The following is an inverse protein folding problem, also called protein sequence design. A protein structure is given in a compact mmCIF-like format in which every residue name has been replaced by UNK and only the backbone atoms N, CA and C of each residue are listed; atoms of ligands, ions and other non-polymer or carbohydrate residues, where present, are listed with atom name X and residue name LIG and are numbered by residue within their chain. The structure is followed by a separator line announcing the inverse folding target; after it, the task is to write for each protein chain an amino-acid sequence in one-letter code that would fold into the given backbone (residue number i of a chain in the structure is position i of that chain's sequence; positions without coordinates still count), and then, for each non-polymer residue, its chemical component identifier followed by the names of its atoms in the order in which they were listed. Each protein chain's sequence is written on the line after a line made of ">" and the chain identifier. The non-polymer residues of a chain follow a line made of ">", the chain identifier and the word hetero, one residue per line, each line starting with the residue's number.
data_IF_998369835816
#
_entry.id   IF_998369835816
#
_cell.length_a   1.000
_cell.length_b   1.000
_cell.length_c   1.000
_cell.angle_alpha   90.00
_cell.angle_beta   90.00
_cell.angle_gamma   90.00
#
_symmetry.space_group_name_H-M   'P 1'
#
loop_
_entity.id
_entity.type
_entity.pdbx_description
1 polymer ?
#
# COMPACT_ATOMS: atom_id res chain seq x y z
N UNK A 1 -10.03 -15.19 7.97
CA UNK A 1 -11.04 -14.93 7.82
C UNK A 1 -11.17 -13.74 7.88
N UNK A 2 -11.76 -12.65 6.38
CA UNK A 2 -11.61 -11.30 6.69
C UNK A 2 -13.33 -10.52 6.86
N UNK A 3 -13.16 -9.90 7.83
CA UNK A 3 -14.52 -9.24 8.00
C UNK A 3 -15.44 -9.94 8.59
N UNK A 4 -14.90 -10.86 9.44
CA UNK A 4 -16.09 -11.57 10.11
C UNK A 4 -16.75 -11.32 11.40
N UNK A 5 -17.82 -11.59 10.94
CA UNK A 5 -19.04 -11.06 11.76
C UNK A 5 -19.00 -12.44 13.20
N UNK A 6 -19.12 -11.78 14.34
CA UNK A 6 -18.81 -12.48 15.74
C UNK A 6 -19.80 -11.92 16.80
N UNK A 7 -20.32 -12.53 17.53
CA UNK A 7 -21.25 -12.30 18.75
C UNK A 7 -20.57 -12.14 20.10
N UNK A 8 -20.68 -11.35 20.55
CA UNK A 8 -20.47 -11.55 22.11
C UNK A 8 -21.82 -11.79 22.93
N UNK A 9 -21.26 -12.64 23.65
CA UNK A 9 -22.11 -12.44 24.91
C UNK A 9 -24.09 -12.84 24.13
N UNK A 10 -24.07 -13.27 22.84
CA UNK A 10 -25.31 -13.64 22.46
C UNK A 10 -25.96 -12.64 21.72
N UNK A 11 -25.38 -11.11 21.67
CA UNK A 11 -26.80 -10.01 21.71
C UNK A 11 -25.95 -9.02 20.87
N UNK A 12 -24.41 -8.50 21.51
CA UNK A 12 -23.85 -7.78 20.27
C UNK A 12 -22.67 -8.32 19.51
N UNK A 13 -23.37 -7.71 18.39
CA UNK A 13 -22.66 -8.46 17.00
C UNK A 13 -21.40 -7.06 16.52
N UNK A 14 -20.24 -7.88 16.09
CA UNK A 14 -19.23 -6.80 16.02
C UNK A 14 -18.68 -7.86 14.73
N UNK A 15 -17.69 -7.04 13.72
CA UNK A 15 -17.11 -7.25 12.61
C UNK A 15 -15.72 -7.00 12.84
N UNK A 16 -14.78 -8.14 12.75
CA UNK A 16 -13.25 -8.29 12.19
C UNK A 16 -12.46 -9.48 11.87
N UNK A 17 -11.14 -9.25 11.20
CA UNK A 17 -10.72 -10.28 11.01
C UNK A 17 -10.00 -10.92 12.12
N UNK A 18 -10.08 -12.44 11.74
CA UNK A 18 -9.54 -13.67 12.93
C UNK A 18 -8.94 -13.96 12.01
N UNK A 19 -7.41 -14.61 12.70
CA UNK A 19 -6.42 -15.20 12.42
C UNK A 19 -5.97 -16.36 13.24
N UNK A 20 -5.55 -17.26 12.73
CA UNK A 20 -5.10 -18.45 13.90
C UNK A 20 -3.80 -18.21 13.49
N UNK A 21 -2.76 -17.97 14.98
CA UNK A 21 -1.31 -17.86 15.32
C UNK A 21 -1.45 -18.93 16.29
N UNK A 22 0.14 -19.29 16.54
CA UNK A 22 0.48 -20.25 17.48
C UNK A 22 1.06 -19.72 18.53
N UNK A 23 1.51 -20.57 19.81
CA UNK A 23 1.94 -19.88 20.89
C UNK A 23 2.94 -19.47 20.74
N UNK A 24 3.92 -19.64 19.79
CA UNK A 24 5.01 -18.23 19.76
C UNK A 24 5.21 -17.37 19.22
N UNK A 25 3.97 -16.98 18.63
CA UNK A 25 3.71 -15.81 17.72
C UNK A 25 4.18 -14.25 17.91
N UNK A 26 4.38 -14.27 19.92
CA UNK A 26 4.44 -13.27 20.50
C UNK A 26 5.75 -13.14 20.94
N UNK A 27 6.64 -14.09 20.63
CA UNK A 27 7.88 -14.67 20.38
C UNK A 27 9.08 -13.69 19.38
N UNK A 28 8.49 -13.97 18.43
CA UNK A 28 8.73 -13.75 16.97
C UNK A 28 8.61 -12.18 16.63
N UNK A 29 7.23 -11.99 16.82
CA UNK A 29 6.84 -10.66 16.52
C UNK A 29 5.76 -10.06 17.75
N UNK A 30 6.94 -9.33 18.68
CA UNK A 30 6.54 -8.55 20.16
C UNK A 30 6.11 -7.23 20.13
N UNK A 31 4.57 -7.69 20.69
CA UNK A 31 3.95 -5.92 20.86
C UNK A 31 3.46 -6.48 22.51
N UNK A 32 2.88 -4.90 22.76
CA UNK A 32 2.35 -5.17 24.25
C UNK A 32 1.34 -5.94 24.78
N UNK A 33 1.32 -6.41 25.69
CA UNK A 33 -0.01 -7.24 26.25
C UNK A 33 -0.57 -6.25 26.84
N UNK A 34 -1.54 -6.06 26.91
CA UNK A 34 -2.15 -4.88 28.00
C UNK A 34 -2.61 -5.57 28.92
N UNK A 35 -3.72 -6.68 28.64
CA UNK A 35 -4.41 -7.60 29.64
C UNK A 35 -3.94 -8.80 29.40
N UNK A 36 -4.43 -9.40 30.46
CA UNK A 36 -4.34 -11.55 30.41
C UNK A 36 -2.60 -12.06 29.82
N UNK A 37 -2.76 -13.23 29.66
CA UNK A 37 -1.24 -14.20 29.26
C UNK A 37 -1.19 -14.51 28.09
N UNK A 38 -0.70 -13.83 27.33
CA UNK A 38 -0.37 -14.54 25.83
C UNK A 38 0.00 -16.11 25.65
N UNK A 39 0.73 -16.10 26.34
CA UNK A 39 1.21 -17.72 26.08
C UNK A 39 0.09 -18.72 27.04
N UNK A 40 -0.23 -18.19 27.68
CA UNK A 40 -1.30 -19.44 28.45
C UNK A 40 -2.56 -19.17 27.60
N UNK A 41 -3.00 -18.15 26.45
CA UNK A 41 -4.13 -18.08 26.00
C UNK A 41 -3.67 -18.85 25.16
N UNK A 42 -2.67 -18.99 24.07
CA UNK A 42 -2.37 -19.22 22.97
C UNK A 42 -1.74 -20.91 22.92
N UNK A 43 -1.78 -21.39 24.18
CA UNK A 43 -1.51 -22.73 24.46
C UNK A 43 -2.74 -23.45 25.02
N UNK A 44 -3.92 -22.62 24.80
CA UNK A 44 -5.24 -23.53 25.09
C UNK A 44 -6.11 -23.38 23.95
N UNK A 45 -6.64 -24.35 23.43
CA UNK A 45 -7.79 -24.58 22.24
C UNK A 45 -8.77 -23.76 22.81
N UNK A 46 -10.10 -22.89 21.90
CA UNK A 46 -11.04 -22.32 22.01
C UNK A 46 -10.48 -20.80 22.87
N UNK A 47 -9.30 -20.41 23.02
CA UNK A 47 -9.24 -18.94 23.03
C UNK A 47 -8.42 -18.46 22.18
N UNK A 48 -8.82 -17.45 22.27
CA UNK A 48 -8.09 -15.93 21.13
C UNK A 48 -8.12 -14.92 22.25
N UNK A 49 -6.69 -13.89 21.63
CA UNK A 49 -6.61 -12.59 21.96
C UNK A 49 -7.50 -11.71 20.94
N UNK A 50 -7.80 -10.17 21.58
CA UNK A 50 -8.39 -9.46 20.70
C UNK A 50 -7.63 -8.27 21.19
N UNK A 51 -7.08 -7.27 19.96
CA UNK A 51 -6.73 -6.12 19.40
C UNK A 51 -7.05 -5.07 20.71
N UNK A 52 -6.64 -4.19 21.11
CA UNK A 52 -7.12 -3.24 22.14
C UNK A 52 -8.18 -2.16 21.02
N UNK A 53 -8.46 -1.44 19.83
CA UNK A 53 -9.20 -1.31 19.31
C UNK A 53 -10.38 -2.42 19.10
N UNK A 54 -9.78 -3.48 18.88
CA UNK A 54 -11.42 -4.62 19.05
C UNK A 54 -12.08 -4.87 20.31
N UNK A 55 -11.19 -4.43 21.44
CA UNK A 55 -11.44 -4.31 22.67
C UNK A 55 -12.78 -3.51 23.12
N UNK A 56 -11.93 -2.19 22.65
CA UNK A 56 -12.88 -1.12 23.01
C UNK A 56 -14.27 -1.70 22.03
N UNK A 57 -14.40 -1.87 20.57
CA UNK A 57 -15.62 -2.18 19.80
C UNK A 57 -16.40 -2.75 20.84
N UNK A 58 -15.66 -4.07 21.55
CA UNK A 58 -16.85 -4.69 22.31
C UNK A 58 -17.28 -4.17 23.39
N UNK A 59 -17.00 -2.72 23.99
CA UNK A 59 -17.50 -2.36 24.83
C UNK A 59 -16.41 -2.49 26.17
N UNK A 60 -14.90 -2.50 26.34
CA UNK A 60 -13.71 -3.08 27.32
C UNK A 60 -14.34 -3.88 28.18
N UNK A 61 -13.49 -4.38 28.77
CA UNK A 61 -13.31 -5.55 30.12
C UNK A 61 -13.61 -6.89 29.36
N UNK A 62 -12.99 -7.13 28.47
CA UNK A 62 -13.51 -8.22 27.83
C UNK A 62 -12.75 -9.23 27.86
N UNK A 63 -12.22 -9.80 28.78
CA UNK A 63 -11.20 -10.80 28.90
C UNK A 63 -12.15 -11.71 30.19
N UNK A 64 -12.35 -13.07 29.69
CA UNK A 64 -13.04 -14.59 30.19
C UNK A 64 -14.42 -14.12 29.41
N UNK A 65 -14.58 -13.43 28.89
CA UNK A 65 -15.93 -13.11 27.78
C UNK A 65 -15.66 -14.25 27.00
N UNK A 66 -17.24 -14.32 26.18
CA UNK A 66 -17.37 -15.54 25.25
C UNK A 66 -17.48 -14.54 24.02
N UNK A 67 -16.83 -14.95 22.50
CA UNK A 67 -16.72 -14.26 21.55
C UNK A 67 -17.28 -15.53 20.51
N UNK A 68 -18.43 -15.59 19.53
CA UNK A 68 -18.90 -16.79 19.16
C UNK A 68 -18.57 -16.73 17.76
N UNK A 69 -17.88 -16.96 16.82
CA UNK A 69 -17.74 -16.49 15.33
C UNK A 69 -18.90 -17.04 14.49
N UNK A 70 -19.83 -16.00 13.44
CA UNK A 70 -20.89 -16.59 13.03
C UNK A 70 -21.11 -17.42 11.68
N UNK A 71 -19.27 -17.12 11.01
CA UNK A 71 -18.78 -17.73 9.71
C UNK A 71 -18.96 -19.42 9.88
N UNK A 72 -18.81 -19.76 11.18
CA UNK A 72 -18.15 -21.02 12.00
C UNK A 72 -19.11 -21.41 12.86
N UNK A 73 -19.55 -22.45 12.21
CA UNK A 73 -21.13 -22.38 13.15
C UNK A 73 -20.63 -23.76 14.31
N UNK A 74 -20.60 -22.86 15.60
CA UNK A 74 -20.11 -23.86 16.69
C UNK A 74 -18.81 -23.69 17.74
N UNK A 75 -17.91 -22.55 16.64
CA UNK A 75 -16.80 -21.93 17.02
C UNK A 75 -17.24 -20.64 18.14
N UNK A 76 -17.22 -21.40 19.35
CA UNK A 76 -17.30 -20.55 20.42
C UNK A 76 -15.82 -19.84 20.95
N UNK A 77 -15.18 -19.19 21.25
CA UNK A 77 -13.77 -18.73 21.68
C UNK A 77 -13.75 -18.02 23.03
N UNK A 78 -13.20 -18.15 23.69
CA UNK A 78 -12.63 -16.87 25.45
C UNK A 78 -11.54 -16.62 25.05
N UNK A 79 -11.93 -15.09 25.04
CA UNK A 79 -11.24 -13.90 25.18
C UNK A 79 -10.30 -14.33 26.48
N UNK A 80 -9.04 -14.53 26.28
CA UNK A 80 -7.84 -14.63 27.19
C UNK A 80 -6.71 -13.78 27.66
N UNK A 81 -6.53 -12.79 26.52
CA UNK A 81 -6.11 -11.52 26.42
C UNK A 81 -6.30 -10.46 25.69
N UNK A 82 -5.58 -9.59 25.94
CA UNK A 82 -5.50 -8.10 25.36
C UNK A 82 -4.32 -7.86 24.61
N UNK A 83 -4.08 -7.29 23.74
CA UNK A 83 -2.82 -6.74 22.91
C UNK A 83 -2.89 -5.51 22.38
N UNK A 84 -1.86 -4.79 22.23
CA UNK A 84 -1.78 -3.83 21.55
C UNK A 84 -2.00 -3.41 19.96
N UNK A 85 -2.30 -2.38 19.88
CA UNK A 85 -2.28 -2.78 18.01
C UNK A 85 -1.04 -2.17 17.31
N UNK A 86 -1.54 -3.03 16.33
CA UNK A 86 0.54 -3.15 15.51
C UNK A 86 -0.02 -1.78 14.39
N UNK A 87 0.99 -1.22 14.20
CA UNK A 87 0.72 0.12 13.54
C UNK A 87 0.33 -0.17 12.35
N UNK A 88 -0.15 0.71 11.32
CA UNK A 88 -0.66 1.06 10.03
C UNK A 88 0.31 0.21 9.31
N UNK A 89 1.19 0.15 9.52
CA UNK A 89 2.62 -0.43 8.28
C UNK A 89 2.76 -1.78 8.69
N UNK A 90 2.26 -2.56 9.50
CA UNK A 90 2.70 -3.61 9.77
C UNK A 90 1.64 -4.70 9.09
N UNK A 91 2.31 -5.83 8.61
CA UNK A 91 1.52 -6.53 7.97
C UNK A 91 0.20 -7.61 9.12
N UNK A 92 0.38 -7.06 10.13
CA UNK A 92 -0.94 -7.77 11.30
C UNK A 92 -0.94 -6.60 11.57
N UNK A 93 -1.64 -5.27 10.75
CA UNK A 93 -2.58 -3.97 11.51
C UNK A 93 -3.61 -4.28 11.13
N UNK A 94 -4.04 -5.21 10.65
CA UNK A 94 -5.43 -6.06 10.77
C UNK A 94 -6.05 -7.14 11.32
N UNK A 95 -5.14 -6.98 12.22
CA UNK A 95 -5.61 -8.65 13.08
C UNK A 95 -6.23 -7.66 14.53
N UNK A 96 -7.39 -8.30 13.81
CA UNK A 96 -8.86 -7.91 15.57
C UNK A 96 -8.34 -8.82 16.48
N UNK A 97 -8.78 -10.48 15.54
CA UNK A 97 -8.68 -11.18 16.70
C UNK A 97 -8.00 -12.40 16.28
N UNK A 98 -7.07 -12.72 17.32
CA UNK A 98 -5.51 -14.03 17.01
C UNK A 98 -6.40 -15.24 17.85
N UNK A 99 -6.55 -16.18 16.99
CA UNK A 99 -7.15 -17.63 17.48
C UNK A 99 -6.27 -18.30 17.99
N UNK A 100 -6.32 -18.90 18.93
CA UNK A 100 -5.20 -20.14 19.51
C UNK A 100 -5.39 -21.15 18.19
N UNK A 101 -4.26 -21.47 17.34
CA UNK A 101 -3.84 -22.81 16.48
C UNK A 101 -4.39 -24.07 16.87
N UNK A 102 -4.25 -24.30 18.65
CA UNK A 102 -4.65 -25.49 19.16
C UNK A 102 -6.12 -25.75 18.99
N UNK A 103 -6.78 -24.86 18.31
CA UNK A 103 -8.41 -24.73 18.26
C UNK A 103 -8.25 -25.68 16.75
N UNK A 104 -7.68 -25.41 16.07
CA UNK A 104 -7.98 -26.03 14.48
C UNK A 104 -8.03 -27.49 14.54
N UNK A 105 -7.23 -27.96 15.40
CA UNK A 105 -7.29 -29.52 15.63
C UNK A 105 -8.51 -30.44 15.99
N UNK A 106 -9.73 -29.19 16.63
CA UNK A 106 -10.64 -29.61 16.74
C UNK A 106 -11.92 -29.11 15.47
N UNK A 107 -11.29 -28.38 14.31
CA UNK A 107 -12.01 -28.16 13.80
C UNK A 107 -11.37 -28.18 12.21
N UNK A 108 -10.32 -28.76 11.88
CA UNK A 108 -9.91 -29.46 10.55
C UNK A 108 -10.88 -30.37 10.08
N UNK A 109 -11.19 -30.56 8.96
CA UNK A 109 -11.87 -31.30 8.16
C UNK A 109 -11.60 -32.77 8.62
N UNK A 110 -10.16 -33.18 8.52
CA UNK A 110 -9.25 -34.68 9.03
C UNK A 110 -9.10 -35.00 10.51
N UNK A 111 -9.54 -33.93 11.13
CA UNK A 111 -8.37 -33.78 12.94
C UNK A 111 -7.04 -33.80 12.67
N UNK A 112 -6.26 -33.51 11.20
CA UNK A 112 -4.88 -34.05 11.14
C UNK A 112 -4.26 -32.64 10.49
N UNK A 113 -2.96 -32.31 10.63
CA UNK A 113 -1.80 -31.36 10.35
C UNK A 113 -1.67 -31.71 8.75
N UNK A 114 -2.49 -31.54 8.02
CA UNK A 114 -2.69 -32.02 6.46
C UNK A 114 -1.28 -31.00 5.56
N UNK A 115 -0.34 -31.49 5.62
CA UNK A 115 0.94 -30.65 5.08
C UNK A 115 0.98 -30.32 3.92
N UNK A 116 -0.04 -31.52 2.95
CA UNK A 116 0.11 -31.91 1.65
C UNK A 116 -1.11 -31.06 0.97
N UNK A 117 -2.44 -30.58 1.65
CA UNK A 117 -3.19 -29.50 1.35
C UNK A 117 -3.44 -28.45 1.56
N UNK A 118 -2.71 -28.17 2.19
CA UNK A 118 -2.80 -26.39 3.27
C UNK A 118 -1.51 -25.52 2.91
N UNK A 119 -1.91 -25.10 2.07
CA UNK A 119 -0.98 -23.68 1.69
C UNK A 119 -1.60 -22.44 2.00
N UNK A 120 -2.01 -22.29 2.91
CA UNK A 120 -2.49 -21.49 3.65
C UNK A 120 -1.37 -20.80 5.01
N UNK A 121 -0.70 -22.17 5.45
CA UNK A 121 0.15 -21.74 6.44
C UNK A 121 1.48 -20.86 5.92
N UNK A 122 1.62 -20.13 6.99
CA UNK A 122 2.70 -18.90 6.79
C UNK A 122 3.74 -19.19 8.28
N UNK A 123 5.03 -19.94 8.03
CA UNK A 123 5.90 -20.06 9.03
C UNK A 123 7.05 -18.74 9.00
N UNK A 124 7.20 -18.25 10.27
CA UNK A 124 8.14 -17.28 10.68
C UNK A 124 9.22 -17.75 11.43
N UNK A 125 10.47 -17.33 11.03
CA UNK A 125 11.49 -17.81 12.34
C UNK A 125 12.04 -16.39 12.66
N UNK A 126 12.83 -16.61 13.79
CA UNK A 126 13.64 -15.44 14.56
C UNK A 126 14.75 -16.00 14.23
N UNK A 127 15.90 -15.96 13.60
CA UNK A 127 17.06 -15.95 13.41
C UNK A 127 18.03 -15.41 14.77
N UNK A 128 19.16 -15.72 14.76
CA UNK A 128 20.08 -15.12 16.01
C UNK A 128 20.78 -14.32 15.44
N UNK A 129 21.27 -13.34 15.63
CA UNK A 129 22.27 -12.17 15.27
C UNK A 129 22.97 -12.85 14.52
N UNK A 130 23.47 -12.35 13.04
CA UNK A 130 24.73 -12.73 12.31
C UNK A 130 24.27 -14.17 11.12
N UNK A 131 23.34 -14.61 11.63
CA UNK A 131 22.62 -15.86 10.91
C UNK A 131 22.52 -15.19 9.45
N UNK A 132 22.14 -15.89 8.13
CA UNK A 132 21.60 -15.68 7.21
C UNK A 132 20.71 -16.10 6.20
N UNK A 133 19.90 -17.10 6.76
CA UNK A 133 19.45 -18.43 6.12
C UNK A 133 19.06 -18.09 4.68
N UNK A 134 18.68 -16.73 4.16
CA UNK A 134 18.19 -16.27 2.62
C UNK A 134 19.55 -16.45 1.85
N UNK A 135 21.08 -16.73 2.45
CA UNK A 135 22.37 -16.75 1.98
C UNK A 135 22.63 -18.49 1.62
N UNK A 136 21.90 -19.11 1.98
CA UNK A 136 21.86 -20.95 2.48
C UNK A 136 22.49 -21.44 3.35
N UNK A 137 22.94 -20.79 4.29
CA UNK A 137 23.58 -20.83 5.58
C UNK A 137 22.71 -22.59 6.38
N UNK A 138 21.08 -22.66 5.88
CA UNK A 138 20.63 -23.85 6.55
C UNK A 138 19.92 -24.53 5.09
N UNK A 139 20.47 -24.49 4.18
CA UNK A 139 20.19 -25.34 3.06
C UNK A 139 20.56 -26.90 3.30
N UNK A 140 21.17 -27.07 3.46
CA UNK A 140 21.94 -28.76 4.22
C UNK A 140 21.12 -29.29 5.04
N UNK A 141 21.30 -28.00 6.25
CA UNK A 141 20.21 -29.36 7.38
C UNK A 141 18.46 -28.55 6.92
N UNK A 142 18.37 -27.87 6.28
CA UNK A 142 16.70 -28.06 5.82
C UNK A 142 16.54 -29.14 4.67
N UNK A 143 17.19 -29.58 3.76
CA UNK A 143 17.41 -30.43 3.10
C UNK A 143 17.01 -32.03 3.52
N UNK A 144 18.20 -31.83 4.79
CA UNK A 144 18.26 -33.31 5.81
C UNK A 144 16.30 -34.16 6.18
N UNK A 145 16.14 -32.50 6.46
CA UNK A 145 14.63 -32.40 7.63
C UNK A 145 13.71 -32.43 6.53
N UNK A 146 13.87 -32.12 5.17
CA UNK A 146 12.83 -32.07 3.86
C UNK A 146 12.51 -34.07 3.83
N UNK A 147 13.94 -34.38 3.40
CA UNK A 147 14.44 -35.52 2.90
C UNK A 147 13.79 -36.94 3.99
N UNK A 148 13.78 -36.23 5.66
CA UNK A 148 13.72 -36.99 6.82
C UNK A 148 12.04 -36.97 6.72
N UNK A 149 11.31 -36.16 6.84
CA UNK A 149 10.02 -35.64 7.23
C UNK A 149 8.68 -35.83 5.96
N UNK A 150 9.34 -35.55 4.87
CA UNK A 150 8.62 -35.37 3.66
C UNK A 150 8.90 -36.52 2.74
N UNK A 151 9.06 -37.76 2.43
CA UNK A 151 9.69 -39.08 2.65
C UNK A 151 8.55 -39.61 1.61
N UNK A 152 7.24 -38.58 1.59
CA UNK A 152 6.05 -39.60 1.23
C UNK A 152 5.52 -38.33 -0.26
N UNK A 153 6.59 -37.14 -0.24
CA UNK A 153 6.08 -36.21 -1.18
C UNK A 153 7.40 -36.98 -2.31
N UNK A 154 8.32 -37.37 -1.71
CA UNK A 154 9.19 -37.98 -3.09
C UNK A 154 9.03 -38.97 -3.32
N UNK A 155 7.85 -40.03 -2.82
CA UNK A 155 7.64 -41.15 -3.66
C UNK A 155 6.60 -40.55 -4.76
N UNK A 156 5.88 -39.79 -4.57
CA UNK A 156 4.83 -39.21 -5.25
C UNK A 156 5.50 -37.96 -6.48
N UNK A 157 6.87 -38.03 -6.46
CA UNK A 157 7.75 -37.27 -7.88
C UNK A 157 7.39 -35.79 -7.11
N UNK A 158 6.92 -35.33 -6.06
CA UNK A 158 6.83 -33.84 -5.42
C UNK A 158 8.35 -33.55 -4.70
N UNK A 159 9.04 -32.59 -5.46
CA UNK A 159 9.91 -32.12 -5.09
C UNK A 159 9.59 -30.71 -4.67
N UNK A 160 9.58 -30.49 -2.94
CA UNK A 160 9.82 -29.79 -1.87
C UNK A 160 11.09 -28.68 -1.79
N UNK A 161 10.94 -27.51 -1.97
CA UNK A 161 12.20 -26.69 -1.55
C UNK A 161 11.57 -25.38 -0.57
N UNK A 162 12.27 -25.02 0.55
CA UNK A 162 11.74 -24.24 1.35
C UNK A 162 13.20 -22.46 0.65
N UNK A 163 12.38 -21.56 0.32
CA UNK A 163 12.92 -20.16 0.54
C UNK A 163 12.72 -20.11 1.67
N UNK A 164 13.85 -19.24 2.18
CA UNK A 164 14.25 -18.26 3.49
C UNK A 164 14.30 -17.20 2.42
N UNK A 165 13.40 -15.76 2.91
CA UNK A 165 12.94 -14.70 2.36
C UNK A 165 12.88 -13.67 3.80
N UNK A 166 14.34 -12.85 4.17
CA UNK A 166 13.79 -11.61 5.12
C UNK A 166 12.31 -10.98 5.28
N UNK A 167 11.91 -10.79 6.14
CA UNK A 167 10.13 -10.06 6.06
C UNK A 167 10.56 -8.62 5.65
N UNK A 168 11.72 -8.10 5.89
CA UNK A 168 12.08 -6.60 5.23
C UNK A 168 12.04 -6.92 3.76
N UNK A 169 12.10 -7.57 3.01
CA UNK A 169 12.00 -7.64 1.61
C UNK A 169 10.47 -8.74 1.00
N UNK A 170 10.07 -9.58 2.08
CA UNK A 170 8.69 -10.22 1.82
C UNK A 170 7.81 -9.17 0.65
N UNK A 171 7.09 -8.23 1.26
CA UNK A 171 6.17 -6.98 0.74
C UNK A 171 6.83 -7.07 -0.77
N UNK A 172 8.13 -6.73 -0.82
CA UNK A 172 8.78 -5.78 -1.96
C UNK A 172 9.11 -7.14 -3.10
N UNK A 173 9.69 -8.24 -3.12
CA UNK A 173 9.73 -9.25 -3.71
C UNK A 173 8.24 -10.42 -3.75
N UNK A 174 7.26 -10.19 -3.22
CA UNK A 174 6.36 -11.38 -3.34
C UNK A 174 5.02 -10.56 -3.56
N UNK A 175 4.96 -9.36 -3.91
CA UNK A 175 3.74 -8.59 -4.50
C UNK A 175 3.87 -7.72 -5.79
N UNK A 176 3.03 -7.69 -6.74
CA UNK A 176 3.14 -6.54 -7.73
C UNK A 176 4.04 -5.05 -7.12
N UNK A 177 3.89 -4.74 -5.85
CA UNK A 177 4.44 -3.80 -5.27
C UNK A 177 5.28 -3.14 -6.12
N UNK A 178 6.30 -3.85 -6.06
CA UNK A 178 7.88 -3.34 -6.82
C UNK A 178 7.39 -2.52 -7.97
N UNK A 179 6.40 -3.71 -9.14
CA UNK A 179 6.34 -2.71 -10.60
C UNK A 179 5.34 -1.57 -10.14
N UNK A 180 4.44 -1.92 -9.99
CA UNK A 180 3.64 -0.37 -9.29
C UNK A 180 4.09 0.71 -8.45
N UNK A 181 5.57 0.34 -7.47
CA UNK A 181 5.95 1.47 -7.48
C UNK A 181 6.97 1.90 -8.12
N UNK A 182 7.67 1.21 -9.18
CA UNK A 182 8.77 1.44 -10.89
C UNK A 182 7.92 2.95 -11.18
N UNK A 183 6.47 2.21 -11.74
CA UNK A 183 5.53 3.20 -12.16
C UNK A 183 5.15 4.45 -11.78
N UNK A 184 4.99 4.45 -10.44
CA UNK A 184 4.60 5.75 -9.81
C UNK A 184 5.65 6.37 -9.45
N UNK A 185 6.91 5.95 -9.70
CA UNK A 185 8.14 6.34 -9.92
C UNK A 185 8.75 7.27 -10.82
N UNK A 186 8.36 6.60 -11.63
CA UNK A 186 8.80 6.94 -13.21
C UNK A 186 7.50 8.20 -13.98
N UNK A 187 6.41 7.89 -13.19
CA UNK A 187 4.90 9.30 -13.65
C UNK A 187 5.55 10.54 -12.27
N UNK A 188 5.70 10.04 -11.44
CA UNK A 188 6.29 11.34 -11.05
C UNK A 188 7.48 12.29 -11.17
N UNK A 189 8.58 11.44 -11.52
CA UNK A 189 9.50 12.13 -11.93
C UNK A 189 9.26 12.48 -13.73
N UNK A 190 8.35 12.08 -14.39
CA UNK A 190 7.99 12.77 -15.86
C UNK A 190 6.75 14.06 -15.37
N UNK A 191 5.96 14.20 -14.42
CA UNK A 191 5.40 15.03 -14.03
C UNK A 191 6.67 16.14 -13.78
N UNK A 192 7.37 15.72 -12.20
CA UNK A 192 8.80 16.85 -11.90
C UNK A 192 8.81 17.34 -13.11
N UNK A 193 9.40 16.94 -14.07
CA UNK A 193 10.48 17.12 -15.50
C UNK A 193 9.02 18.41 -15.83
N UNK A 194 8.14 18.27 -16.22
CA UNK A 194 7.64 18.46 -16.37
C UNK A 194 7.01 19.95 -16.52
N UNK A 195 7.07 19.78 -14.73
CA UNK A 195 6.68 21.10 -13.97
C UNK A 195 7.85 22.01 -14.17
N UNK A 196 9.22 21.57 -13.90
CA UNK A 196 10.32 22.10 -13.98
C UNK A 196 10.78 22.52 -15.22
N UNK A 197 9.74 21.94 -16.56
CA UNK A 197 10.70 22.67 -17.44
C UNK A 197 10.04 23.94 -18.09
N UNK A 198 8.12 23.79 -17.81
CA UNK A 198 7.44 24.58 -17.44
C UNK A 198 7.41 26.19 -16.79
N UNK A 199 8.07 26.08 -15.72
CA UNK A 199 8.69 27.30 -15.31
C UNK A 199 9.65 27.70 -16.05
N UNK A 200 10.71 27.00 -16.42
CA UNK A 200 11.93 27.43 -17.00
C UNK A 200 11.65 28.33 -18.12
N UNK A 201 10.57 27.77 -18.94
CA UNK A 201 9.97 27.94 -20.00
C UNK A 201 9.43 29.48 -19.68
N UNK A 202 8.76 29.57 -18.48
CA UNK A 202 7.51 31.27 -18.27
C UNK A 202 8.94 32.05 -17.96
N UNK A 203 10.29 31.58 -17.50
CA UNK A 203 11.21 32.79 -16.89
C UNK A 203 11.84 33.02 -18.29
N UNK A 204 11.99 32.10 -19.16
CA UNK A 204 12.95 32.53 -20.17
C UNK A 204 11.77 33.09 -21.34
N UNK A 205 10.87 33.23 -21.45
CA UNK A 205 9.68 34.10 -22.07
C UNK A 205 9.79 35.50 -21.92
N UNK A 206 10.09 35.74 -20.12
CA UNK A 206 10.31 36.89 -19.41
C UNK A 206 11.51 37.46 -19.68
N UNK A 207 12.44 36.50 -20.35
CA UNK A 207 13.98 37.39 -20.24
C UNK A 207 14.21 38.79 -20.77
N UNK A 208 13.63 38.93 -22.26
CA UNK A 208 13.71 40.04 -23.01
C UNK A 208 13.08 41.36 -22.12
N UNK A 209 12.46 41.29 -21.36
CA UNK A 209 10.86 42.27 -20.51
C UNK A 209 12.28 42.21 -19.34
N UNK A 210 12.57 41.24 -18.95
CA UNK A 210 13.87 41.60 -17.47
C UNK A 210 14.97 41.87 -17.73
N UNK A 211 15.31 41.59 -19.13
CA UNK A 211 17.04 41.83 -19.60
C UNK A 211 16.95 43.77 -19.71
N UNK A 212 15.98 44.18 -19.81
CA UNK A 212 16.15 45.97 -20.12
C UNK A 212 16.49 46.30 -18.46
N UNK A 213 15.43 46.00 -17.86
CA UNK A 213 15.30 46.03 -16.09
C UNK A 213 16.82 45.90 -15.46
N UNK A 214 17.26 44.46 -15.78
CA UNK A 214 18.66 44.19 -15.28
C UNK A 214 20.26 45.15 -15.74
N UNK A 215 19.75 45.52 -17.11
CA UNK A 215 21.16 46.41 -17.72
C UNK A 215 20.93 47.72 -17.32
N UNK A 216 19.59 47.94 -16.85
CA UNK A 216 19.83 49.48 -16.09
C UNK A 216 20.10 49.49 -14.76
N UNK A 217 19.73 48.34 -13.56
CA UNK A 217 20.58 48.32 -12.07
C UNK A 217 21.99 48.01 -12.52
N UNK A 218 22.34 47.56 -13.79
CA UNK A 218 24.09 47.12 -14.03
C UNK A 218 24.29 48.65 -14.42
N UNK A 219 23.65 49.75 -15.12
CA UNK A 219 24.25 51.44 -15.37
C UNK A 219 24.49 51.51 -13.88
N UNK A 220 23.51 51.13 -12.74
CA UNK A 220 23.63 51.76 -11.33
C UNK A 220 24.32 51.38 -10.67
N UNK A 221 25.74 50.49 -10.93
CA UNK A 221 26.55 49.66 -10.74
C UNK A 221 25.92 48.09 -9.50
N UNK A 222 24.64 47.96 -9.97
CA UNK A 222 24.50 46.56 -9.49
C UNK A 222 25.78 45.12 -9.60
N UNK A 223 25.89 44.86 -8.84
CA UNK A 223 26.67 43.61 -8.86
C UNK A 223 26.49 42.52 -9.43
N UNK A 224 27.05 41.40 -10.00
CA UNK A 224 26.29 40.09 -10.41
C UNK A 224 25.68 39.21 -9.26
N UNK A 225 26.23 39.31 -8.34
CA UNK A 225 25.77 38.63 -7.10
C UNK A 225 24.23 39.36 -6.55
N UNK A 226 23.99 40.99 -6.68
CA UNK A 226 22.77 41.52 -6.19
C UNK A 226 21.43 40.92 -7.39
N UNK A 227 22.05 40.65 -8.76
CA UNK A 227 21.15 40.39 -9.93
C UNK A 227 20.38 38.65 -9.50
N UNK A 228 21.74 38.11 -9.07
CA UNK A 228 21.32 36.67 -8.41
C UNK A 228 20.70 36.58 -7.21
N UNK A 229 21.00 37.39 -6.00
CA UNK A 229 20.13 37.68 -4.84
C UNK A 229 18.77 38.04 -5.45
N UNK A 230 18.28 39.14 -6.54
CA UNK A 230 16.89 38.90 -6.67
C UNK A 230 16.41 38.25 -7.18
N UNK A 231 17.12 37.21 -7.91
CA UNK A 231 16.44 35.90 -8.72
C UNK A 231 16.17 35.10 -7.63
N UNK A 232 16.82 34.64 -6.35
CA UNK A 232 16.92 33.89 -5.65
C UNK A 232 15.65 34.06 -5.07
N UNK A 233 15.33 35.79 -4.42
CA UNK A 233 14.30 36.41 -3.65
C UNK A 233 13.27 35.79 -4.44
N UNK A 234 13.12 35.79 -5.37
CA UNK A 234 11.43 35.86 -6.03
C UNK A 234 11.34 34.23 -6.25
N UNK A 235 12.57 33.47 -6.83
CA UNK A 235 12.23 32.33 -6.68
C UNK A 235 11.78 31.32 -5.02
N UNK A 236 12.39 31.73 -4.06
CA UNK A 236 11.79 31.34 -2.83
C UNK A 236 10.66 32.54 -2.84
N UNK A 237 9.55 33.48 -2.97
CA UNK A 237 8.36 33.35 -2.76
C UNK A 237 7.29 32.46 -3.89
N UNK A 238 7.69 32.29 -4.96
CA UNK A 238 7.52 31.45 -5.92
C UNK A 238 7.28 29.83 -4.72
N UNK A 239 8.36 29.06 -4.42
CA UNK A 239 8.33 28.16 -3.76
C UNK A 239 7.92 28.13 -2.87
N UNK A 240 7.58 29.01 -1.86
CA UNK A 240 7.12 29.20 -0.26
C UNK A 240 5.57 29.38 -1.06
N UNK A 241 4.63 30.07 -1.81
CA UNK A 241 3.67 30.11 -2.27
C UNK A 241 3.45 28.60 -2.84
N UNK A 242 3.91 27.95 -3.21
CA UNK A 242 3.74 26.82 -3.77
C UNK A 242 3.80 25.67 -3.16
N UNK A 243 4.24 25.67 -1.97
CA UNK A 243 4.26 24.87 -1.22
C UNK A 243 2.98 25.31 0.03
N UNK A 244 2.44 26.47 0.13
CA UNK A 244 1.53 26.84 0.90
C UNK A 244 0.22 26.49 -0.10
N UNK A 245 0.50 26.57 -1.16
CA UNK A 245 -0.70 25.78 -2.20
C UNK A 245 -0.90 24.21 -1.98
N UNK A 246 0.22 23.74 -1.92
CA UNK A 246 0.25 22.32 -2.22
C UNK A 246 -0.51 21.89 -1.17
N UNK A 247 -0.01 22.60 -0.23
CA UNK A 247 -0.21 21.66 1.69
C UNK A 247 -1.68 21.80 2.04
N UNK A 248 -2.49 22.78 1.40
CA UNK A 248 -4.00 23.46 1.16
C UNK A 248 -4.28 22.55 0.18
N UNK A 249 -3.85 22.14 -1.14
CA UNK A 249 -4.86 20.82 -1.74
C UNK A 249 -4.35 19.38 -1.12
N UNK A 250 -3.55 18.89 -0.19
CA UNK A 250 -3.22 17.81 0.61
C UNK A 250 -4.57 17.91 1.84
N UNK A 251 -4.41 18.92 1.98
CA UNK A 251 -5.58 18.91 3.32
C UNK A 251 -6.98 19.02 2.91
N UNK A 252 -7.23 19.47 1.82
CA UNK A 252 -8.62 19.55 1.16
C UNK A 252 -8.95 18.26 0.24
N UNK A 253 -8.12 17.59 0.09
CA UNK A 253 -7.95 16.08 -0.57
C UNK A 253 -7.65 15.17 0.65
N UNK A 254 -7.40 15.51 1.39
CA UNK A 254 -7.30 14.21 2.54
C UNK A 254 -7.65 12.53 2.94
N UNK A 255 -9.09 13.21 3.00
CA UNK A 255 -9.98 11.82 2.58
C UNK A 255 -10.02 10.62 1.99
N UNK A 256 -9.87 11.19 0.81
CA UNK A 256 -9.95 10.77 -0.58
C UNK A 256 -8.28 9.91 -0.93
N UNK A 257 -7.29 10.93 -0.72
CA UNK A 257 -6.06 10.06 -0.21
C UNK A 257 -5.86 8.78 0.75
N UNK A 258 -6.28 9.23 1.91
CA UNK A 258 -6.07 8.09 2.89
C UNK A 258 -7.25 6.93 2.19
N UNK A 259 -8.00 7.26 1.51
CA UNK A 259 -9.00 6.09 1.31
C UNK A 259 -8.35 4.99 -0.01
N UNK A 260 -7.50 5.83 -0.83
CA UNK A 260 -6.97 5.45 -1.96
C UNK A 260 -5.78 4.85 -1.42
N UNK A 261 -4.74 5.44 -0.85
CA UNK A 261 -3.65 4.89 -0.33
C UNK A 261 -3.92 3.91 0.66
N UNK A 262 -4.74 3.41 1.71
CA UNK A 262 -5.29 2.98 2.53
C UNK A 262 -4.47 2.91 3.76
N UNK A 263 -3.66 4.54 3.88
CA UNK A 263 -2.56 4.94 4.85
C UNK A 263 -3.13 5.89 5.09
N UNK A 264 -2.79 6.48 6.92
CA UNK A 264 -3.10 7.78 7.23
C UNK A 264 -2.36 9.08 6.28
N UNK A 265 -2.59 9.84 6.08
CA UNK A 265 -1.86 11.13 5.55
C UNK A 265 -0.95 11.48 6.03
N UNK A 266 -0.38 11.04 7.61
CA UNK A 266 0.42 11.98 8.87
C UNK A 266 1.71 10.58 7.81
N UNK A 267 1.52 8.85 7.19
CA UNK A 267 2.88 8.40 6.99
C UNK A 267 3.51 9.25 5.96
N UNK A 268 3.40 10.15 5.32
CA UNK A 268 3.60 11.40 4.16
C UNK A 268 5.06 11.98 5.01
N UNK A 269 5.07 12.50 6.68
CA UNK A 269 5.16 13.10 7.48
C UNK A 269 6.82 11.82 8.35
N UNK A 270 6.80 11.07 7.99
CA UNK A 270 8.37 10.31 8.56
C UNK A 270 9.60 10.94 8.33
N UNK A 271 10.16 10.98 9.47
CA UNK A 271 11.42 11.13 8.99
C UNK A 271 12.18 11.39 7.89
N UNK A 272 12.49 10.58 7.49
CA UNK A 272 12.98 9.99 6.11
C UNK A 272 12.34 10.17 5.17
N UNK A 273 10.84 10.65 4.91
CA UNK A 273 10.13 11.17 3.78
C UNK A 273 10.24 12.80 3.95
N UNK A 274 10.27 13.23 5.27
CA UNK A 274 10.56 14.92 5.11
C UNK A 274 11.89 14.89 4.75
N UNK A 275 13.20 14.21 4.83
CA UNK A 275 14.54 14.33 4.68
C UNK A 275 14.38 14.24 3.07
N UNK A 276 13.75 13.32 2.61
CA UNK A 276 13.46 13.27 0.81
C UNK A 276 12.94 14.20 0.19
N UNK A 277 11.61 14.71 0.64
CA UNK A 277 11.02 15.98 0.25
C UNK A 277 11.50 17.22 0.41
N UNK A 278 12.37 17.34 1.36
CA UNK A 278 13.17 18.62 1.34
C UNK A 278 14.42 18.53 0.74
N UNK A 279 15.38 17.14 0.64
CA UNK A 279 16.27 17.62 -0.31
C UNK A 279 15.82 17.78 -2.23
N UNK A 280 14.86 16.89 -2.49
CA UNK A 280 13.76 17.19 -3.44
C UNK A 280 13.74 18.81 -4.27
N UNK A 281 12.90 19.70 -2.75
CA UNK A 281 12.54 20.15 -3.05
C UNK A 281 14.06 21.55 -3.23
N UNK A 282 14.95 21.31 -2.16
CA UNK A 282 16.69 22.05 -2.24
C UNK A 282 16.97 22.00 -3.89
N UNK A 283 16.73 20.57 -4.96
CA UNK A 283 17.26 20.42 -5.85
C UNK A 283 16.37 21.58 -6.94
N UNK A 284 14.97 20.98 -6.98
CA UNK A 284 14.29 22.04 -7.72
C UNK A 284 14.43 23.46 -7.21
N UNK A 285 14.68 23.94 -6.05
CA UNK A 285 14.85 25.09 -5.96
C UNK A 285 16.27 25.71 -6.62
N UNK A 286 17.58 24.99 -6.35
CA UNK A 286 18.43 25.12 -7.01
C UNK A 286 18.52 25.47 -8.63
N UNK A 287 17.74 24.29 -9.35
CA UNK A 287 17.79 24.35 -10.89
C UNK A 287 17.01 25.76 -10.79
N UNK A 288 16.42 26.20 -10.24
CA UNK A 288 15.49 27.10 -10.58
C UNK A 288 15.60 28.60 -10.32
N UNK A 289 16.77 28.74 -9.40
CA UNK A 289 17.44 29.99 -9.16
C UNK A 289 18.63 30.14 -10.48
N UNK A 290 19.49 29.15 -9.94
CA UNK A 290 20.62 29.33 -10.37
C UNK A 290 20.77 29.47 -12.52
N UNK A 291 19.71 28.84 -12.84
CA UNK A 291 19.93 28.79 -14.28
C UNK A 291 19.05 30.05 -14.43
N UNK A 292 17.97 31.13 -13.86
CA UNK A 292 17.84 31.99 -14.70
C UNK A 292 18.91 32.70 -14.40
N UNK A 293 19.43 33.38 -13.04
CA UNK A 293 19.83 33.79 -12.16
C UNK A 293 21.73 33.99 -13.01
N UNK A 294 22.17 32.85 -13.43
CA UNK A 294 22.94 32.90 -14.89
C UNK A 294 22.77 33.56 -16.06
N UNK A 295 21.42 33.58 -16.52
CA UNK A 295 21.09 33.94 -17.77
C UNK A 295 21.00 35.40 -17.60
N UNK A 296 20.18 36.28 -16.61
CA UNK A 296 20.15 37.44 -16.48
C UNK A 296 21.34 38.28 -16.71
N UNK A 297 22.71 37.36 -15.68
CA UNK A 297 23.67 37.49 -15.82
C UNK A 297 24.74 37.73 -17.06
N UNK A 298 24.06 37.03 -17.51
CA UNK A 298 24.83 36.58 -19.04
C UNK A 298 24.83 38.14 -20.11
N UNK A 299 23.73 38.25 -19.99
CA UNK A 299 22.87 39.75 -20.61
C UNK A 299 24.25 40.87 -20.36
N UNK A 300 24.31 41.60 -21.76
CA UNK A 300 25.22 42.42 -21.91
C UNK A 300 24.40 43.82 -21.69
N UNK A 301 24.88 44.68 -21.14
CA UNK A 301 24.05 46.14 -21.39
C UNK A 301 23.93 46.37 -22.56
N UNK A 302 24.97 46.49 -23.34
CA UNK A 302 24.53 47.26 -25.26
C UNK A 302 23.65 46.85 -25.70
N UNK A 303 23.91 45.49 -25.39
CA UNK A 303 22.84 44.22 -26.14
C UNK A 303 21.32 44.26 -25.33
N UNK A 304 21.08 44.79 -24.32
CA UNK A 304 19.86 44.87 -24.02
C UNK A 304 18.84 46.26 -24.24
N UNK A 305 19.66 47.25 -24.13
CA UNK A 305 19.31 48.18 -24.70
C UNK A 305 19.15 48.22 -26.05
N UNK A 306 19.95 47.86 -27.43
CA UNK A 306 19.97 47.80 -28.77
C UNK A 306 18.62 46.91 -29.42
N UNK A 307 17.78 46.31 -28.32
CA UNK A 307 16.74 45.60 -28.67
C UNK A 307 17.40 44.02 -28.14
N UNK A 308 17.52 43.40 -27.25
CA UNK A 308 17.64 41.84 -27.28
C UNK A 308 16.64 41.11 -27.81
N UNK A 309 17.53 40.71 -29.32
CA UNK A 309 16.68 39.65 -29.84
C UNK A 309 17.47 38.62 -29.19
N UNK A 310 16.59 37.24 -28.63
CA UNK A 310 17.25 36.11 -28.25
C UNK A 310 17.36 35.16 -29.32
N UNK A 311 18.80 34.96 -30.13
CA UNK A 311 19.63 34.36 -30.83
C UNK A 311 19.00 32.66 -30.24
N UNK A 312 18.40 32.84 -29.32
CA UNK A 312 18.31 31.15 -28.48
C UNK A 312 17.09 30.51 -29.05
N UNK A 313 15.85 31.25 -29.72
CA UNK A 313 14.56 30.46 -30.40
C UNK A 313 14.65 28.79 -30.42
N UNK A 314 15.82 28.30 -31.02
CA UNK A 314 16.37 26.53 -31.31
C UNK A 314 15.83 25.91 -30.04
N UNK A 315 17.01 26.34 -29.32
CA UNK A 315 16.44 25.68 -27.40
C UNK A 315 15.40 25.70 -26.82
N UNK A 316 14.57 27.09 -26.89
CA UNK A 316 13.49 26.82 -25.97
C UNK A 316 12.11 25.77 -26.74
N UNK A 317 12.10 26.34 -28.66
CA UNK A 317 11.43 25.10 -29.03
C UNK A 317 11.70 23.96 -28.73
N UNK A 318 13.26 23.42 -28.74
CA UNK A 318 13.49 21.99 -28.21
C UNK A 318 12.89 21.85 -26.78
N UNK A 319 12.84 22.22 -25.81
CA UNK A 319 12.33 22.82 -24.47
C UNK A 319 10.59 22.23 -24.54
N UNK A 320 10.47 23.09 -25.34
CA UNK A 320 8.32 23.15 -25.88
C UNK A 320 8.20 21.86 -26.27
N UNK A 321 9.25 21.08 -27.64
CA UNK A 321 8.65 19.94 -28.05
C UNK A 321 9.05 18.73 -27.29
N UNK A 322 9.82 19.06 -26.27
CA UNK A 322 10.30 17.45 -25.07
C UNK A 322 9.03 17.94 -24.06
N UNK A 323 8.78 18.62 -23.67
CA UNK A 323 7.43 19.02 -22.38
C UNK A 323 6.04 18.69 -23.55
N UNK A 324 6.32 18.76 -24.49
CA UNK A 324 4.82 17.91 -25.81
C UNK A 324 4.84 16.71 -25.87
N UNK A 325 5.99 16.18 -25.70
CA UNK A 325 6.57 14.76 -25.70
C UNK A 325 5.79 14.15 -24.71
N UNK A 326 6.28 14.69 -23.71
CA UNK A 326 6.40 14.23 -22.50
C UNK A 326 4.57 14.31 -21.98
N UNK A 327 3.90 15.14 -21.91
CA UNK A 327 2.35 15.62 -22.04
C UNK A 327 1.71 14.73 -22.98
N UNK A 328 1.91 14.47 -24.51
CA UNK A 328 1.66 13.51 -25.59
C UNK A 328 1.45 11.90 -24.47
N UNK A 329 2.76 11.35 -24.26
CA UNK A 329 3.21 10.80 -23.68
C UNK A 329 2.06 10.18 -22.43
N UNK A 330 1.99 11.14 -21.19
CA UNK A 330 0.79 11.14 -20.45
C UNK A 330 -0.15 10.97 -20.48
N UNK A 331 -0.49 11.75 -21.95
CA UNK A 331 -2.28 11.56 -22.37
C UNK A 331 -2.50 10.31 -23.15
N UNK A 332 -1.40 9.52 -23.88
CA UNK A 332 -1.33 8.51 -24.35
C UNK A 332 -1.86 7.12 -23.64
N UNK A 333 -0.90 6.83 -22.23
CA UNK A 333 -1.07 6.17 -21.36
C UNK A 333 -2.08 6.20 -20.66
N UNK A 334 -2.89 7.47 -20.07
CA UNK A 334 -4.17 7.27 -19.66
C UNK A 334 -5.11 7.34 -20.26
N UNK A 335 -5.03 7.61 -21.85
CA UNK A 335 -6.15 6.53 -22.95
C UNK A 335 -6.06 5.06 -22.97
N UNK A 336 -4.74 4.32 -22.86
CA UNK A 336 -4.86 2.86 -23.10
C UNK A 336 -5.21 2.68 -21.61
N UNK A 337 -4.62 3.38 -20.55
CA UNK A 337 -5.39 2.51 -19.26
C UNK A 337 -7.08 2.40 -19.04
N UNK A 338 -7.30 3.97 -19.62
CA UNK A 338 -8.89 4.25 -19.59
C UNK A 338 -9.47 2.92 -20.96
N UNK A 339 -8.94 2.32 -21.77
CA UNK A 339 -9.54 1.68 -22.96
C UNK A 339 -8.78 0.08 -22.47
N UNK A 340 -7.99 -0.20 -21.18
CA UNK A 340 -7.82 -1.46 -20.81
C UNK A 340 -8.95 -1.61 -19.81
N UNK A 341 -8.98 -0.62 -19.15
CA UNK A 341 -10.37 -0.78 -17.92
C UNK A 341 -11.54 -0.96 -18.51
N UNK A 342 -11.69 -0.40 -19.46
CA UNK A 342 -12.89 -0.39 -20.33
C UNK A 342 -13.30 -1.96 -21.11
N UNK A 343 -12.16 -2.70 -21.43
CA UNK A 343 -11.84 -3.52 -21.71
C UNK A 343 -11.95 -4.75 -20.81
N UNK A 344 -11.78 -5.12 -19.99
CA UNK A 344 -12.17 -5.40 -18.39
C UNK A 344 -13.54 -5.75 -18.13
N UNK A 345 -14.11 -4.28 -18.49
CA UNK A 345 -15.44 -3.83 -17.69
C UNK A 345 -16.52 -4.71 -19.20
N UNK A 346 -16.19 -4.49 -20.03
CA UNK A 346 -17.05 -5.07 -21.25
C UNK A 346 -16.30 -6.72 -21.75
N UNK A 347 -15.83 -7.09 -20.79
CA UNK A 347 -15.15 -8.47 -21.49
C UNK A 347 -16.16 -9.67 -21.23
N UNK A 348 -16.44 -10.17 -22.58
CA UNK A 348 -17.46 -11.19 -22.28
C UNK A 348 -17.17 -12.35 -21.41
N UNK A 349 -17.45 -12.67 -20.25
CA UNK A 349 -17.18 -13.57 -19.47
C UNK A 349 -17.44 -15.01 -19.81
N UNK A 350 -18.21 -14.80 -20.85
CA UNK A 350 -19.06 -16.27 -21.36
C UNK A 350 -20.25 -17.03 -20.50
N UNK A 351 -21.14 -16.29 -19.96
CA UNK A 351 -22.19 -15.82 -19.07
C UNK A 351 -22.74 -14.84 -19.17
N UNK A 352 -24.03 -14.54 -19.06
CA UNK A 352 -24.38 -13.36 -18.63
C UNK A 352 -24.94 -13.15 -17.21
N UNK A 353 -24.42 -11.90 -16.95
CA UNK A 353 -24.38 -11.82 -15.10
C UNK A 353 -24.93 -10.10 -14.80
N UNK A 354 -25.61 -9.73 -15.76
CA UNK A 354 -26.19 -8.95 -15.50
C UNK A 354 -27.73 -9.20 -14.58
N UNK A 355 -28.10 -10.60 -14.41
CA UNK A 355 -29.01 -10.96 -13.72
C UNK A 355 -28.48 -12.10 -12.46
N UNK A 356 -27.05 -12.25 -12.46
CA UNK A 356 -26.72 -13.11 -11.67
C UNK A 356 -26.55 -12.38 -10.35
N UNK A 357 -27.42 -12.90 -8.93
CA UNK A 357 -27.24 -12.60 -7.40
C UNK A 357 -26.25 -13.65 -6.75
N UNK A 358 -25.14 -13.25 -6.34
CA UNK A 358 -24.21 -13.81 -5.05
C UNK A 358 -24.90 -14.16 -3.81
N UNK A 359 -25.26 -14.63 -3.46
CA UNK A 359 -25.58 -15.17 -1.87
C UNK A 359 -24.60 -15.84 -1.50
N UNK A 360 -24.28 -15.63 -0.21
CA UNK A 360 -23.36 -16.13 0.79
C UNK A 360 -24.25 -17.16 1.52
N UNK A 361 -23.97 -18.19 1.37
CA UNK A 361 -24.64 -19.05 2.56
C UNK A 361 -23.86 -19.72 3.31
N UNK A 362 -23.26 -19.84 3.60
CA UNK A 362 -21.91 -20.32 4.31
C UNK A 362 -22.10 -20.72 5.72
N UNK A 363 -23.14 -19.75 6.27
CA UNK A 363 -23.31 -19.49 7.35
C UNK A 363 -24.72 -20.22 7.83
N UNK A 364 -25.44 -20.96 7.04
CA UNK A 364 -26.44 -21.93 7.04
C UNK A 364 -26.09 -23.09 7.51
N UNK A 365 -26.55 -23.64 8.47
CA UNK A 365 -26.49 -25.23 8.60
C UNK A 365 -26.98 -26.34 7.44
N UNK A 366 -25.85 -27.38 7.51
CA UNK A 366 -26.62 -28.25 6.06
C UNK A 366 -28.17 -28.69 5.97
N UNK A 367 -28.67 -28.66 6.81
CA UNK A 367 -30.40 -28.98 6.93
C UNK A 367 -31.18 -27.50 6.53
N UNK A 368 -30.69 -26.25 6.95
CA UNK A 368 -31.66 -25.37 6.93
C UNK A 368 -30.89 -24.70 5.15
N UNK A 369 -29.46 -24.69 5.02
CA UNK A 369 -29.18 -24.68 3.32
C UNK A 369 -30.40 -25.18 2.58
N UNK A 370 -30.52 -26.82 3.22
CA UNK A 370 -31.10 -27.54 1.91
C UNK A 370 -32.66 -26.91 2.19
N UNK A 371 -32.95 -26.37 2.98
CA UNK A 371 -34.67 -25.90 2.57
C UNK A 371 -34.55 -24.92 2.18
N UNK A 372 -33.91 -23.77 2.19
CA UNK A 372 -33.13 -22.45 1.82
C UNK A 372 -33.54 -22.55 0.42
N UNK A 373 -32.63 -23.65 -0.14
CA UNK A 373 -32.38 -23.96 -1.41
C UNK A 373 -33.74 -24.71 -2.45
N UNK A 374 -34.37 -25.43 -1.11
CA UNK A 374 -35.37 -26.00 -1.45
C UNK A 374 -36.92 -24.90 -1.97
N UNK A 375 -36.87 -23.44 -1.37
CA UNK A 375 -37.85 -22.25 -1.01
C UNK A 375 -37.14 -21.48 -2.30
N UNK A 376 -35.77 -21.42 -2.58
CA UNK A 376 -35.39 -20.61 -3.67
C UNK A 376 -35.97 -21.13 -5.14
N UNK A 377 -35.70 -22.33 -5.43
CA UNK A 377 -36.01 -22.73 -6.21
C UNK A 377 -37.33 -23.35 -6.79
N UNK A 378 -38.53 -23.05 -5.62
CA UNK A 378 -39.78 -22.49 -5.78
C UNK A 378 -40.30 -20.97 -6.15
N UNK A 379 -39.58 -20.22 -5.93
CA UNK A 379 -39.96 -18.71 -6.43
C UNK A 379 -39.97 -18.73 -8.06
N UNK A 380 -40.76 -17.77 -8.06
CA UNK A 380 -41.52 -17.77 -9.55
C UNK A 380 -39.85 -16.50 -10.36
N UNK A 381 -39.50 -15.65 -9.26
CA UNK A 381 -38.86 -14.98 -10.04
C UNK A 381 -37.03 -15.51 -9.83
N UNK A 382 -37.15 -16.57 -9.48
CA UNK A 382 -35.45 -17.37 -9.71
C UNK A 382 -35.65 -18.93 -10.63
N UNK A 383 -35.19 -18.49 -12.12
CA UNK A 383 -34.89 -18.94 -13.18
C UNK A 383 -33.83 -20.19 -12.74
N UNK A 384 -33.21 -20.28 -12.10
CA UNK A 384 -31.94 -21.02 -11.97
C UNK A 384 -31.34 -20.77 -10.71
N UNK A 385 -30.68 -21.73 -10.16
CA UNK A 385 -29.34 -22.08 -8.83
C UNK A 385 -28.27 -22.47 -9.29
N UNK A 386 -27.27 -22.50 -8.66
CA UNK A 386 -26.49 -23.60 -8.66
C UNK A 386 -25.53 -23.12 -7.28
N UNK A 387 -25.21 -24.32 -6.58
CA UNK A 387 -24.26 -24.12 -5.68
C UNK A 387 -22.49 -23.85 -6.10
N UNK A 388 -21.58 -23.16 -5.87
CA UNK A 388 -20.47 -23.49 -5.88
C UNK A 388 -19.52 -23.12 -4.05
N UNK A 389 -18.54 -23.96 -4.72
CA UNK A 389 -18.00 -24.31 -3.24
C UNK A 389 -16.97 -23.70 -2.92
N UNK A 390 -16.12 -22.82 -3.66
CA UNK A 390 -15.34 -21.97 -4.00
C UNK A 390 -16.05 -20.42 -4.12
N UNK A 391 -15.88 -19.17 -3.61
CA UNK A 391 -16.47 -18.04 -4.58
C UNK A 391 -15.64 -17.97 -5.92
N UNK A 392 -16.19 -17.57 -7.11
CA UNK A 392 -16.02 -17.31 -8.02
C UNK A 392 -14.70 -16.15 -8.50
N UNK A 393 -15.05 -15.22 -7.70
CA UNK A 393 -15.12 -13.79 -7.19
C UNK A 393 -14.44 -13.68 -5.98
N UNK A 394 -13.17 -13.23 -5.92
CA UNK A 394 -12.30 -12.68 -5.20
C UNK A 394 -11.89 -11.79 -5.14
#
# INVERSE_FOLDING_TARGET
>A
CTDEEMKIDTERRVKGNVYIVDSCFFKVFTTKILEGDADETLAKPFYCLVSRTMAERMGGDVVGRKLECTTIPGLVMTVGAVYEDYPWNSTFHDYDVMLSMATQRSFSYDGQDNLMGNDRYRSFIKVSPGCHPELGEFDATVKQLVDKLMAELKKNNIDYALKFTPVSKYHYENSDSKQMYLVMLILAAVVLAASVLNYLLIVMGNTVTRAKEMAVRKCYGAMPRTIFGITVAETSVHVVLSLVLAAALIYACKGSIETLLDAPATALFTNKGVLFLAALLVVVFIINAILPGKMYNAVPVTTAFRGFTENRRRWKMALLAVQFVFVSFLVCLLLVVNRQYATLLDFNLGYEYDRLALVNINQIKGEERRAMVAELGKMTEVEAWTPVTYPMFD
#
